data_IF_799006331864
#
_entry.id   IF_799006331864
#
_cell.length_a   1.000
_cell.length_b   1.000
_cell.length_c   1.000
_cell.angle_alpha   90.00
_cell.angle_beta   90.00
_cell.angle_gamma   90.00
#
_symmetry.space_group_name_H-M   'P 1'
#
loop_
_entity.id
_entity.type
_entity.pdbx_description
1 polymer ?
#
# COMPACT_ATOMS: atom_id res chain seq x y z
N UNK A 1 -10.49 -10.87 -6.61
CA UNK A 1 -10.15 -11.34 -7.88
C UNK A 1 -8.85 -11.58 -8.43
N UNK A 2 -7.44 -10.80 -7.62
CA UNK A 2 -6.25 -11.67 -8.04
C UNK A 2 -6.24 -12.80 -7.29
N UNK A 3 -6.61 -12.91 -6.13
CA UNK A 3 -6.37 -14.28 -5.25
C UNK A 3 -7.08 -15.57 -6.30
N UNK A 4 -8.32 -14.91 -6.88
CA UNK A 4 -8.80 -15.99 -7.48
C UNK A 4 -8.21 -16.49 -8.84
N UNK A 5 -7.58 -15.27 -9.56
CA UNK A 5 -6.75 -15.60 -10.32
C UNK A 5 -5.41 -16.49 -10.02
N UNK A 6 -5.00 -16.48 -8.87
CA UNK A 6 -3.94 -17.31 -8.33
C UNK A 6 -4.13 -18.92 -8.05
N UNK A 7 -5.70 -18.64 -7.72
CA UNK A 7 -6.35 -20.08 -7.00
C UNK A 7 -6.20 -20.84 -8.20
N UNK A 8 -7.03 -20.03 -9.33
CA UNK A 8 -7.18 -20.29 -10.73
C UNK A 8 -5.58 -21.06 -11.81
N UNK A 9 -5.08 -19.94 -11.47
CA UNK A 9 -3.42 -20.99 -11.88
C UNK A 9 -2.69 -21.96 -11.58
N UNK A 10 -2.94 -22.08 -10.13
CA UNK A 10 -2.93 -23.72 -9.22
C UNK A 10 -3.03 -24.96 -9.72
N UNK A 11 -4.56 -24.22 -10.24
CA UNK A 11 -5.32 -25.46 -10.58
C UNK A 11 -5.42 -25.72 -12.18
N UNK A 12 -5.03 -24.78 -12.90
CA UNK A 12 -4.90 -25.24 -14.55
C UNK A 12 -3.23 -25.57 -14.83
N UNK A 13 -3.02 -26.73 -14.53
CA UNK A 13 -2.18 -27.05 -15.51
C UNK A 13 -2.49 -27.21 -16.54
N UNK A 14 -1.45 -26.39 -17.75
CA UNK A 14 -1.67 -27.60 -19.50
C UNK A 14 -2.51 -26.26 -20.45
N UNK A 15 -4.14 -25.74 -20.07
CA UNK A 15 -3.73 -24.21 -20.86
C UNK A 15 -3.92 -23.03 -20.61
N UNK A 16 -3.10 -22.87 -21.93
CA UNK A 16 -2.56 -21.33 -22.12
C UNK A 16 -1.79 -20.28 -21.37
N UNK A 17 -0.45 -21.31 -20.86
CA UNK A 17 0.47 -20.05 -20.07
C UNK A 17 0.56 -18.37 -21.11
N UNK A 18 0.05 -18.57 -22.03
CA UNK A 18 0.08 -17.13 -23.21
C UNK A 18 -1.25 -16.35 -22.52
N UNK A 19 -2.21 -16.89 -22.92
CA UNK A 19 -3.43 -16.36 -21.64
C UNK A 19 -3.23 -15.54 -20.62
N UNK A 20 -2.60 -16.72 -19.59
CA UNK A 20 -2.45 -16.68 -18.28
C UNK A 20 -1.50 -15.12 -18.17
N UNK A 21 -0.22 -15.33 -19.26
CA UNK A 21 0.43 -13.78 -19.31
C UNK A 21 -0.11 -12.81 -19.60
N UNK A 22 -0.80 -12.88 -20.47
CA UNK A 22 -1.99 -11.79 -21.52
C UNK A 22 -3.01 -10.71 -20.44
N UNK A 23 -3.78 -11.83 -19.76
CA UNK A 23 -4.46 -11.26 -18.38
C UNK A 23 -3.39 -10.60 -17.61
N UNK A 24 -2.46 -11.25 -17.08
CA UNK A 24 -1.92 -10.81 -15.79
C UNK A 24 -0.83 -9.09 -16.55
N UNK A 25 -0.79 -9.23 -17.51
CA UNK A 25 -0.17 -7.98 -18.46
C UNK A 25 -1.33 -6.87 -18.11
N UNK A 26 -2.65 -7.28 -18.46
CA UNK A 26 -3.72 -6.28 -18.73
C UNK A 26 -4.07 -5.66 -17.32
N UNK A 27 -3.94 -6.58 -16.20
CA UNK A 27 -4.02 -6.37 -14.88
C UNK A 27 -3.02 -5.61 -14.36
N UNK A 28 -1.51 -5.86 -14.52
CA UNK A 28 -0.25 -4.95 -14.18
C UNK A 28 -0.62 -3.47 -15.10
N UNK A 29 -1.10 -3.10 -16.20
CA UNK A 29 -1.33 -1.99 -16.76
C UNK A 29 -2.34 -1.51 -15.97
N UNK A 30 -3.60 -1.96 -15.52
CA UNK A 30 -4.67 -1.23 -14.52
C UNK A 30 -4.37 -0.91 -13.26
N UNK A 31 -3.40 -1.96 -12.28
CA UNK A 31 -2.86 -1.34 -11.49
C UNK A 31 -1.52 -0.09 -11.90
N UNK A 32 -0.95 -0.18 -12.92
CA UNK A 32 -0.07 1.10 -12.88
C UNK A 32 -0.75 2.46 -13.24
N UNK A 33 -2.06 2.78 -14.23
CA UNK A 33 -2.36 3.51 -14.67
C UNK A 33 -3.44 3.93 -13.04
N UNK A 34 -4.06 2.67 -12.53
CA UNK A 34 -4.42 3.52 -11.35
C UNK A 34 -3.80 4.46 -9.74
N UNK A 35 -1.85 3.72 -10.38
CA UNK A 35 -1.25 4.25 -9.41
C UNK A 35 -0.84 5.90 -9.65
N UNK A 36 -0.61 6.05 -10.57
CA UNK A 36 -0.69 7.11 -11.42
C UNK A 36 -1.91 8.50 -11.15
N UNK A 37 -2.87 8.17 -11.32
CA UNK A 37 -4.05 8.30 -10.89
C UNK A 37 -4.18 8.83 -8.94
N UNK A 38 -4.55 7.83 -8.74
CA UNK A 38 -4.39 7.76 -7.07
C UNK A 38 -3.04 8.54 -6.25
N UNK A 39 -1.87 8.33 -6.58
CA UNK A 39 -0.61 8.22 -6.29
C UNK A 39 -0.32 9.49 -5.13
N UNK A 40 -0.91 10.71 -5.98
CA UNK A 40 -1.13 12.13 -5.14
C UNK A 40 -2.19 12.32 -4.23
N UNK A 41 -3.25 11.39 -4.68
CA UNK A 41 -4.41 11.08 -3.34
C UNK A 41 -4.11 10.82 -1.93
N UNK A 42 -2.81 9.77 -2.06
CA UNK A 42 -2.28 9.05 -1.26
C UNK A 42 -1.69 9.50 -0.45
N UNK A 43 -0.60 10.67 -1.01
CA UNK A 43 0.12 11.30 -0.79
C UNK A 43 -0.59 12.44 0.41
N UNK A 44 -1.69 13.26 -0.32
CA UNK A 44 -2.57 14.00 0.35
C UNK A 44 -2.86 13.78 1.31
N UNK A 45 -3.24 11.97 1.28
CA UNK A 45 -4.04 11.61 2.59
C UNK A 45 -3.00 11.17 3.95
N UNK A 46 -2.23 10.74 3.18
CA UNK A 46 -0.66 10.28 4.22
C UNK A 46 -0.58 11.49 4.96
N UNK A 47 -0.37 13.02 4.22
CA UNK A 47 0.28 14.37 4.65
C UNK A 47 -1.54 14.67 5.66
N UNK A 48 -3.11 14.47 5.36
CA UNK A 48 -3.80 14.55 5.90
C UNK A 48 -3.71 13.98 7.23
N UNK A 49 -3.39 12.55 7.38
CA UNK A 49 -3.62 11.59 8.82
C UNK A 49 -2.37 12.56 9.53
N UNK A 50 -1.13 12.68 9.11
CA UNK A 50 -0.18 13.04 9.80
C UNK A 50 -0.96 14.06 11.03
N UNK A 51 -0.98 15.14 10.35
CA UNK A 51 -1.80 16.56 11.11
C UNK A 51 -2.79 16.20 11.40
N UNK A 52 -3.86 15.36 11.47
CA UNK A 52 -4.98 14.85 12.51
C UNK A 52 -4.33 13.97 13.52
N UNK A 53 -3.33 12.98 13.69
CA UNK A 53 -2.67 12.54 14.07
C UNK A 53 -1.70 13.48 15.53
N UNK A 54 -1.02 14.33 14.85
CA UNK A 54 -0.22 15.01 15.86
C UNK A 54 -1.61 16.16 16.36
N UNK A 55 -2.50 16.40 16.31
CA UNK A 55 -3.43 17.29 16.86
C UNK A 55 -3.98 16.29 17.56
N UNK A 56 -4.77 15.07 17.16
CA UNK A 56 -4.90 14.19 18.39
C UNK A 56 -4.16 13.89 19.62
N UNK A 57 -3.03 13.85 19.37
CA UNK A 57 -1.83 13.04 20.49
C UNK A 57 -1.63 14.46 21.32
N UNK A 58 -1.48 15.69 20.72
CA UNK A 58 -1.39 17.26 21.41
C UNK A 58 -2.89 17.50 22.24
N UNK A 59 -4.09 16.74 22.09
CA UNK A 59 -5.24 16.96 22.66
C UNK A 59 -4.82 15.87 23.77
N UNK A 60 -4.26 14.91 23.92
CA UNK A 60 -4.38 14.27 25.06
C UNK A 60 -2.86 14.40 25.68
N UNK A 61 -1.79 15.06 25.39
CA UNK A 61 -0.87 15.94 25.92
C UNK A 61 -1.36 17.38 27.16
N UNK A 62 -2.15 17.78 26.07
CA UNK A 62 -2.47 19.24 26.43
C UNK A 62 -4.47 19.37 26.87
N UNK A 63 -4.97 18.23 27.92
CA UNK A 63 -5.76 18.48 27.66
C UNK A 63 -6.88 19.57 28.27
N UNK A 64 -5.74 20.33 28.82
CA UNK A 64 -6.50 21.33 30.38
C UNK A 64 -6.12 22.73 29.16
N UNK A 65 -6.15 22.27 27.85
CA UNK A 65 -6.12 23.94 26.84
C UNK A 65 -7.46 23.82 25.96
N UNK A 66 -8.24 22.11 25.89
CA UNK A 66 -8.89 22.35 25.38
C UNK A 66 -10.13 23.16 25.64
N UNK A 67 -10.95 23.79 25.13
CA UNK A 67 -12.21 24.58 25.97
C UNK A 67 -13.28 23.81 25.91
N UNK A 68 -13.50 22.93 25.40
CA UNK A 68 -14.63 21.63 26.24
C UNK A 68 -14.62 20.18 25.44
N UNK A 69 -15.51 19.58 26.35
CA UNK A 69 -15.46 17.81 26.08
C UNK A 69 -15.80 17.27 24.65
N UNK A 70 -17.04 18.16 24.17
CA UNK A 70 -17.63 18.04 23.01
C UNK A 70 -16.34 18.51 21.64
N UNK A 71 -15.19 19.46 21.84
CA UNK A 71 -14.57 19.75 21.02
C UNK A 71 -13.43 18.25 20.88
N UNK A 72 -13.51 17.45 22.01
CA UNK A 72 -12.71 17.30 22.73
C UNK A 72 -13.06 15.23 21.82
N UNK A 73 -14.43 15.01 22.06
CA UNK A 73 -15.04 14.27 21.34
C UNK A 73 -14.86 14.35 19.97
N UNK A 74 -15.29 15.35 19.30
CA UNK A 74 -14.87 15.60 17.83
C UNK A 74 -13.96 15.38 17.24
N UNK A 75 -12.97 15.73 18.06
CA UNK A 75 -11.42 15.01 17.57
C UNK A 75 -10.87 13.98 17.65
N UNK A 76 -11.30 13.21 18.46
CA UNK A 76 -11.56 11.47 18.56
C UNK A 76 -12.32 11.04 17.78
N UNK A 77 -13.31 11.29 17.60
CA UNK A 77 -14.23 11.18 16.45
C UNK A 77 -13.58 11.26 14.92
N UNK A 78 -13.26 12.31 14.89
CA UNK A 78 -12.22 12.34 13.26
C UNK A 78 -11.24 11.71 13.21
N UNK A 79 -10.66 11.73 14.53
CA UNK A 79 -9.38 10.65 14.20
C UNK A 79 -9.17 9.24 13.82
N UNK A 80 -10.09 8.46 14.79
CA UNK A 80 -10.63 7.52 14.74
C UNK A 80 -11.19 6.94 13.71
N UNK A 81 -11.86 7.68 13.11
CA UNK A 81 -12.84 7.89 11.55
C UNK A 81 -11.38 7.32 10.58
N UNK A 82 -10.82 8.72 9.89
CA UNK A 82 -9.40 9.09 9.33
C UNK A 82 -8.67 8.12 9.42
N UNK A 83 -7.87 7.96 10.60
CA UNK A 83 -7.12 6.78 10.76
C UNK A 83 -7.50 5.30 10.35
N UNK A 84 -8.65 5.08 10.64
CA UNK A 84 -9.74 3.73 9.87
C UNK A 84 -9.27 3.78 8.37
N UNK A 85 -9.76 4.97 7.99
CA UNK A 85 -9.69 5.13 6.37
C UNK A 85 -8.24 4.73 6.14
N UNK A 86 -6.76 5.23 6.42
CA UNK A 86 -5.89 5.04 6.50
C UNK A 86 -5.44 4.09 6.14
N UNK A 87 -5.29 2.98 7.32
CA UNK A 87 -5.31 1.76 7.48
C UNK A 87 -5.82 0.96 6.28
N UNK A 88 -6.99 1.31 6.15
CA UNK A 88 -7.64 -0.05 5.11
C UNK A 88 -7.09 0.44 4.04
N UNK A 89 -6.73 1.87 3.59
CA UNK A 89 -6.10 2.15 2.20
C UNK A 89 -4.71 1.47 2.39
N UNK A 90 -4.24 1.92 3.13
CA UNK A 90 -2.40 1.13 3.05
C UNK A 90 -2.46 -0.54 3.28
N UNK A 91 -3.32 -1.39 3.55
CA UNK A 91 -4.19 -2.24 3.94
C UNK A 91 -4.21 -2.62 2.57
N UNK A 92 -5.12 -2.85 1.65
CA UNK A 92 -5.29 -2.61 0.59
C UNK A 92 -4.50 -2.83 -0.65
N UNK A 93 -4.21 -1.70 -0.42
CA UNK A 93 -2.69 -1.78 -1.62
C UNK A 93 -1.61 -2.04 -1.32
N UNK A 94 -1.40 -2.33 0.15
CA UNK A 94 -0.03 -3.87 0.57
C UNK A 94 -0.82 -5.18 0.04
N UNK A 95 -1.98 -5.55 0.15
CA UNK A 95 -2.77 -6.83 -0.30
C UNK A 95 -2.61 -6.58 -2.01
N UNK A 96 -2.67 -5.65 -2.61
CA UNK A 96 -2.57 -5.58 -4.27
C UNK A 96 -0.88 -5.40 -4.69
N UNK A 97 0.15 -5.36 -3.45
CA UNK A 97 1.28 -5.71 -3.86
C UNK A 97 1.43 -6.90 -3.28
N UNK A 98 1.26 -7.54 -2.12
CA UNK A 98 1.75 -9.33 -2.04
C UNK A 98 1.11 -10.16 -2.99
N UNK A 99 -0.38 -9.77 -3.70
CA UNK A 99 -0.87 -10.59 -4.51
C UNK A 99 -0.93 -10.60 -5.97
N UNK A 100 0.11 -9.40 -6.55
CA UNK A 100 1.26 -9.34 -7.42
C UNK A 100 2.51 -9.59 -7.50
N UNK A 101 3.23 -9.94 -6.54
CA UNK A 101 4.13 -10.57 -6.17
C UNK A 101 4.45 -12.44 -6.06
N UNK A 102 2.93 -13.08 -5.67
CA UNK A 102 2.68 -13.89 -5.51
C UNK A 102 2.30 -14.57 -7.36
N UNK A 103 1.22 -13.41 -7.74
CA UNK A 103 1.16 -14.03 -9.10
C UNK A 103 2.84 -13.85 -9.85
N UNK A 104 3.49 -13.29 -9.93
CA UNK A 104 4.66 -13.00 -10.46
C UNK A 104 5.41 -14.23 -10.94
N UNK A 105 5.45 -14.78 -9.46
CA UNK A 105 6.55 -15.78 -8.69
C UNK A 105 5.90 -16.96 -9.53
N UNK A 106 4.89 -16.94 -9.23
CA UNK A 106 3.66 -18.34 -9.89
C UNK A 106 4.39 -18.42 -11.13
N UNK A 107 3.74 -17.09 -12.01
CA UNK A 107 3.98 -17.21 -13.67
C UNK A 107 5.72 -17.52 -14.26
N UNK A 108 6.43 -16.60 -13.21
CA UNK A 108 8.06 -17.01 -12.86
C UNK A 108 8.59 -18.73 -13.41
N UNK A 109 7.63 -18.92 -12.37
CA UNK A 109 7.83 -20.60 -11.92
C UNK A 109 7.47 -21.44 -13.34
N UNK A 110 6.26 -21.32 -13.65
CA UNK A 110 5.58 -21.77 -14.76
C UNK A 110 6.18 -21.86 -15.76
N UNK A 111 6.86 -20.33 -16.00
CA UNK A 111 7.33 -19.83 -17.46
C UNK A 111 8.68 -20.96 -17.52
N UNK A 112 9.46 -20.91 -16.33
CA UNK A 112 10.92 -21.99 -16.11
C UNK A 112 10.68 -23.02 -16.71
N UNK A 113 9.86 -23.61 -16.01
CA UNK A 113 9.32 -24.99 -15.81
C UNK A 113 8.70 -25.33 -17.35
N UNK A 114 7.93 -24.29 -18.12
CA UNK A 114 7.29 -24.83 -19.69
C UNK A 114 9.15 -24.76 -20.47
N UNK A 115 9.52 -24.07 -20.34
CA UNK A 115 10.18 -23.36 -21.23
C UNK A 115 12.03 -22.93 -20.94
N UNK A 116 12.55 -24.44 -21.17
CA UNK A 116 14.02 -24.51 -21.12
C UNK A 116 14.90 -24.42 -21.95
N UNK A 117 13.67 -23.95 -23.27
CA UNK A 117 14.93 -23.89 -24.60
C UNK A 117 14.08 -22.76 -25.89
N UNK A 118 12.98 -21.85 -25.19
CA UNK A 118 11.89 -21.49 -26.67
C UNK A 118 10.75 -19.99 -26.37
N UNK A 119 11.45 -19.84 -25.52
CA UNK A 119 10.79 -18.32 -25.24
C UNK A 119 12.09 -16.87 -25.35
N UNK A 120 11.51 -15.97 -25.84
CA UNK A 120 12.26 -14.99 -26.20
C UNK A 120 12.69 -14.28 -24.92
N UNK A 121 14.04 -13.54 -24.57
CA UNK A 121 14.51 -13.24 -23.49
C UNK A 121 13.35 -11.94 -22.63
N UNK A 122 12.90 -11.55 -23.98
CA UNK A 122 12.02 -10.32 -23.78
C UNK A 122 10.81 -10.40 -22.79
N UNK A 123 10.29 -11.76 -22.85
CA UNK A 123 8.93 -12.39 -22.16
C UNK A 123 9.03 -12.41 -20.95
N UNK A 124 10.43 -13.04 -20.51
CA UNK A 124 10.92 -13.62 -19.03
C UNK A 124 11.32 -11.89 -18.90
N UNK A 125 12.06 -11.27 -19.09
CA UNK A 125 12.25 -9.77 -18.25
C UNK A 125 11.24 -9.12 -18.61
N UNK A 126 10.25 -8.94 -18.80
CA UNK A 126 8.89 -7.90 -18.64
C UNK A 126 8.07 -8.59 -17.35
N UNK A 127 8.23 -10.30 -17.15
CA UNK A 127 7.77 -10.41 -15.67
C UNK A 127 8.54 -10.17 -14.62
N UNK A 128 10.10 -9.50 -15.01
CA UNK A 128 11.21 -9.57 -14.00
C UNK A 128 10.97 -8.10 -14.05
N UNK A 129 11.31 -7.67 -14.57
CA UNK A 129 11.73 -6.16 -14.47
C UNK A 129 10.65 -5.02 -13.47
N UNK A 130 9.12 -5.30 -13.54
CA UNK A 130 8.66 -4.25 -12.78
C UNK A 130 7.86 -5.12 -12.03
N UNK A 131 8.03 -4.67 -10.32
CA UNK A 131 7.25 -5.00 -9.52
C UNK A 131 6.11 -3.75 -9.43
N UNK A 132 5.00 -4.00 -9.22
CA UNK A 132 3.87 -3.26 -9.14
C UNK A 132 3.38 -3.08 -8.39
N UNK A 133 3.49 -2.09 -7.30
CA UNK A 133 3.05 -1.41 -6.34
C UNK A 133 2.44 -0.04 -6.43
N UNK A 134 0.98 0.16 -5.47
CA UNK A 134 0.76 1.22 -5.34
C UNK A 134 1.93 2.41 -4.49
N UNK A 135 2.15 3.58 -4.83
CA UNK A 135 2.77 4.58 -4.50
C UNK A 135 2.59 5.58 -4.15
N UNK A 136 3.12 6.19 -2.97
CA UNK A 136 2.97 7.32 -2.54
C UNK A 136 3.78 8.89 -3.20
N UNK A 137 2.96 9.18 -4.02
CA UNK A 137 3.58 10.69 -4.85
C UNK A 137 4.80 9.29 -6.00
N UNK A 138 4.77 8.46 -6.03
CA UNK A 138 6.03 7.38 -7.07
C UNK A 138 7.24 7.25 -5.94
N UNK A 139 7.14 7.81 -4.87
CA UNK A 139 8.64 8.15 -4.34
C UNK A 139 8.38 6.46 -3.38
N UNK A 140 7.57 6.51 -2.44
CA UNK A 140 7.87 5.10 -1.86
C UNK A 140 6.60 4.34 -1.86
N UNK A 141 6.83 2.96 -2.15
CA UNK A 141 5.93 2.10 -2.48
C UNK A 141 4.97 1.20 -1.01
N UNK A 142 4.24 1.28 -1.00
CA UNK A 142 2.89 0.80 0.30
C UNK A 142 2.72 -0.18 0.60
N UNK A 143 3.76 -0.70 1.55
CA UNK A 143 3.47 -2.09 1.82
C UNK A 143 3.78 -1.86 3.66
N UNK A 144 3.35 -3.40 4.06
CA UNK A 144 2.95 -3.53 5.45
C UNK A 144 3.80 -2.32 6.32
N UNK A 145 5.28 -2.35 6.19
CA UNK A 145 5.53 -1.27 6.77
C UNK A 145 5.85 -0.31 7.00
N UNK A 146 5.11 0.28 5.52
CA UNK A 146 4.54 1.74 5.58
C UNK A 146 3.79 2.51 6.76
N UNK A 147 3.15 1.54 7.42
CA UNK A 147 2.27 2.12 8.30
C UNK A 147 2.95 2.05 9.48
N UNK A 148 3.85 1.00 9.87
CA UNK A 148 4.51 1.03 10.98
C UNK A 148 5.60 2.20 11.21
N UNK A 149 6.21 2.35 10.18
CA UNK A 149 6.76 3.79 9.81
C UNK A 149 6.35 4.85 9.89
N UNK A 150 5.22 5.57 9.51
CA UNK A 150 4.10 6.78 9.84
C UNK A 150 4.01 6.96 10.89
N UNK A 151 3.20 5.49 11.46
CA UNK A 151 3.15 5.53 12.93
C UNK A 151 4.38 5.73 14.37
N UNK A 152 5.42 5.45 14.05
CA UNK A 152 6.85 5.65 14.37
C UNK A 152 7.49 6.60 14.86
N UNK A 153 7.04 6.97 13.46
CA UNK A 153 7.59 8.75 13.04
C UNK A 153 7.21 9.47 14.07
N UNK A 154 5.45 9.81 13.69
CA UNK A 154 4.93 10.30 14.66
C UNK A 154 4.71 10.35 15.55
N UNK A 155 5.08 8.82 16.92
CA UNK A 155 5.12 8.97 18.19
C UNK A 155 6.23 10.00 18.46
N UNK A 156 7.34 9.60 17.38
CA UNK A 156 8.76 10.20 17.68
C UNK A 156 9.03 11.92 18.08
N UNK A 157 7.98 12.41 16.63
CA UNK A 157 8.01 13.78 16.42
C UNK A 157 6.87 13.98 17.74
N UNK A 158 5.77 13.90 18.05
CA UNK A 158 5.30 14.30 18.81
C UNK A 158 5.67 14.38 20.26
N UNK A 159 6.46 12.98 21.25
CA UNK A 159 7.43 13.15 22.05
C UNK A 159 8.42 14.14 22.08
N UNK A 160 9.20 14.03 20.97
CA UNK A 160 10.55 15.45 20.82
C UNK A 160 9.63 17.08 20.40
N UNK A 161 8.68 17.11 20.35
CA UNK A 161 7.97 18.29 19.87
C UNK A 161 8.15 18.57 21.25
N UNK A 162 7.20 17.84 21.74
CA UNK A 162 6.47 18.17 23.56
C UNK A 162 7.77 18.42 24.74
N UNK A 163 8.84 17.55 24.12
CA UNK A 163 10.05 17.80 25.32
C UNK A 163 11.02 19.40 25.11
N UNK A 164 10.90 19.30 23.36
CA UNK A 164 11.09 21.11 23.33
C UNK A 164 10.66 21.87 23.79
N UNK A 165 9.03 21.70 24.03
CA UNK A 165 8.42 22.86 24.47
C UNK A 165 8.16 23.04 25.80
N UNK A 166 9.05 21.96 26.53
CA UNK A 166 9.23 21.59 28.05
C UNK A 166 10.19 22.77 28.31
N UNK A 167 10.92 22.81 27.67
CA UNK A 167 12.37 23.56 27.92
C UNK A 167 12.27 25.25 27.34
#
# INVERSE_FOLDING_TARGET
MLKCFTNKMESVSHLSLDESIETYMIFKKRITKSDAEVSFLMFTTSVFNVCTMYFSIMSVLRSAEFLTIVQHVSVWCYFIASYASFIAMTVTASLVYEAHSNASDILRELTFKRFSATVSPKQIMLIETNQVSFTVWNIVPIRRSFIFGTLGAMFTYCVLLDSLKKN
#
